data_IF_772393139027
#
_entry.id   IF_772393139027
#
_cell.length_a   1.000
_cell.length_b   1.000
_cell.length_c   1.000
_cell.angle_alpha   90.00
_cell.angle_beta   90.00
_cell.angle_gamma   90.00
#
_symmetry.space_group_name_H-M   'P 1'
#
loop_
_entity.id
_entity.type
_entity.pdbx_description
1 polymer ?
#
# COMPACT_ATOMS: atom_id res chain seq x y z
N UNK A 1 10.88 4.00 6.79
CA UNK A 1 10.59 3.21 6.12
C UNK A 1 10.28 2.58 7.26
N UNK A 2 9.93 3.16 8.53
CA UNK A 2 8.92 3.23 9.52
C UNK A 2 7.47 3.24 9.05
N UNK A 3 7.45 4.61 8.23
CA UNK A 3 5.88 4.99 7.85
C UNK A 3 5.38 3.50 6.56
N UNK A 4 6.70 3.38 5.68
CA UNK A 4 6.20 1.99 4.83
C UNK A 4 5.02 1.12 5.78
N UNK A 5 5.88 0.50 6.85
CA UNK A 5 5.57 -0.75 7.52
C UNK A 5 4.51 -0.65 8.02
N UNK A 6 4.43 1.00 8.68
CA UNK A 6 3.15 0.84 9.82
C UNK A 6 1.70 1.35 8.42
N UNK A 7 1.98 2.03 7.15
CA UNK A 7 1.30 1.78 6.41
C UNK A 7 0.36 0.47 6.02
N UNK A 8 1.34 -0.57 6.05
CA UNK A 8 1.21 -2.16 5.51
C UNK A 8 0.42 -2.63 6.54
N UNK A 9 0.86 -2.43 7.82
CA UNK A 9 0.59 -3.21 8.82
C UNK A 9 -0.18 -2.97 9.73
N UNK A 10 -0.18 -1.68 9.66
CA UNK A 10 -1.76 -0.86 10.36
C UNK A 10 -1.63 -0.77 12.27
N UNK A 11 -0.63 -1.23 12.47
CA UNK A 11 -0.33 -1.40 14.12
C UNK A 11 1.33 -0.68 14.52
N UNK A 12 1.60 0.01 15.21
CA UNK A 12 2.21 0.65 16.00
C UNK A 12 3.07 -0.72 16.25
N UNK A 13 3.01 -1.04 17.07
CA UNK A 13 4.23 -2.18 17.77
C UNK A 13 4.71 -3.07 16.82
N UNK A 14 3.68 -3.90 15.92
CA UNK A 14 3.62 -4.85 15.46
C UNK A 14 4.71 -4.42 13.93
N UNK A 15 4.44 -2.81 13.63
CA UNK A 15 5.39 -2.09 12.24
C UNK A 15 7.00 -2.06 12.71
N UNK A 16 7.06 -1.70 14.25
CA UNK A 16 8.39 -1.51 15.05
C UNK A 16 9.12 -2.80 14.91
N UNK A 17 8.43 -4.18 15.29
CA UNK A 17 9.40 -5.36 14.72
C UNK A 17 9.35 -5.70 13.74
N UNK A 18 8.79 -5.75 12.99
CA UNK A 18 8.85 -5.52 11.62
C UNK A 18 9.79 -5.31 10.54
N UNK A 19 10.14 -3.90 11.19
CA UNK A 19 11.70 -2.79 11.41
C UNK A 19 12.28 -3.56 11.37
N UNK A 20 11.99 -3.73 13.11
CA UNK A 20 13.60 -4.63 13.51
C UNK A 20 14.64 -6.14 12.33
N UNK A 21 13.21 -6.51 12.01
CA UNK A 21 13.40 -7.70 11.84
C UNK A 21 14.28 -7.81 9.88
N UNK A 22 13.20 -6.65 9.40
CA UNK A 22 14.12 -5.87 8.20
C UNK A 22 15.05 -5.53 8.00
N UNK A 23 15.38 -4.78 8.97
CA UNK A 23 16.70 -4.51 9.14
C UNK A 23 17.99 -5.54 9.62
N UNK A 24 17.37 -6.66 10.27
CA UNK A 24 18.32 -7.66 10.53
C UNK A 24 18.19 -8.06 9.22
N UNK A 25 17.52 -8.66 8.28
CA UNK A 25 17.57 -9.33 7.00
C UNK A 25 18.30 -8.47 6.27
N UNK A 26 18.26 -7.14 6.38
CA UNK A 26 19.16 -6.33 5.39
C UNK A 26 20.82 -6.58 6.02
N UNK A 27 20.96 -6.54 7.08
CA UNK A 27 22.32 -6.98 7.08
C UNK A 27 22.52 -8.15 6.98
N UNK A 28 22.09 -9.29 7.19
CA UNK A 28 22.34 -10.28 7.05
C UNK A 28 22.79 -11.08 5.70
N UNK A 29 21.70 -9.95 4.94
CA UNK A 29 21.91 -10.17 2.55
C UNK A 29 22.77 -8.91 2.67
N UNK A 30 23.00 -8.23 2.94
CA UNK A 30 24.21 -6.93 2.65
C UNK A 30 24.86 -7.66 1.72
N UNK A 31 25.57 -8.36 1.67
CA UNK A 31 26.44 -9.33 0.44
C UNK A 31 25.40 -9.56 -1.04
N UNK A 32 24.27 -9.70 -0.57
CA UNK A 32 23.12 -9.88 -2.28
C UNK A 32 22.74 -8.52 -2.61
N UNK A 33 23.29 -7.38 -2.47
CA UNK A 33 23.28 -6.06 -3.08
C UNK A 33 24.24 -6.06 -3.97
N UNK A 34 23.44 -5.61 -5.27
CA UNK A 34 24.47 -5.83 -6.32
C UNK A 34 24.56 -4.48 -7.10
N UNK A 35 23.29 -3.29 -6.17
CA UNK A 35 24.16 -1.72 -6.82
C UNK A 35 23.14 -1.94 -7.88
N UNK A 36 21.98 -2.37 -8.73
CA UNK A 36 21.42 -2.05 -9.43
C UNK A 36 20.14 -1.69 -9.38
N UNK A 37 20.13 -1.53 -8.35
CA UNK A 37 19.10 -0.43 -7.55
C UNK A 37 19.96 0.60 -6.43
N UNK A 38 19.20 1.56 -6.11
CA UNK A 38 19.38 2.72 -4.81
C UNK A 38 19.67 1.45 -3.67
N UNK A 39 20.34 1.42 -2.88
CA UNK A 39 20.38 1.21 -1.27
C UNK A 39 19.14 1.28 -0.66
N UNK A 40 18.66 2.72 -0.52
CA UNK A 40 17.38 2.87 -0.45
C UNK A 40 15.97 1.95 -0.98
N UNK A 41 16.22 1.73 -2.06
CA UNK A 41 14.87 0.90 -3.22
C UNK A 41 14.85 -0.47 -2.47
N UNK A 42 16.39 -0.70 -2.24
CA UNK A 42 16.67 -2.68 -2.09
C UNK A 42 15.74 -2.56 -0.81
N UNK A 43 16.29 -1.32 0.36
CA UNK A 43 16.37 -1.95 1.70
C UNK A 43 14.61 -1.50 1.67
N UNK A 44 14.01 -0.64 1.24
CA UNK A 44 12.56 -0.53 1.05
C UNK A 44 11.41 -1.85 0.06
N UNK A 45 11.79 -2.43 -0.25
CA UNK A 45 11.18 -3.96 -0.81
C UNK A 45 11.83 -4.71 0.33
N UNK A 46 12.46 -4.91 0.94
CA UNK A 46 12.78 -5.51 2.32
C UNK A 46 11.94 -5.67 3.37
N UNK A 47 11.29 -4.29 3.49
CA UNK A 47 10.67 -3.74 4.66
C UNK A 47 9.41 -3.74 4.02
N UNK A 48 9.16 -3.58 2.84
CA UNK A 48 7.55 -4.34 1.90
C UNK A 48 7.26 -5.88 2.89
N UNK A 49 8.36 -6.29 1.58
CA UNK A 49 8.57 -7.72 1.71
C UNK A 49 8.03 -8.36 3.39
N UNK A 50 8.81 -7.74 4.16
CA UNK A 50 8.54 -8.61 5.77
C UNK A 50 7.32 -7.60 5.88
N UNK A 51 6.66 -7.24 5.79
CA UNK A 51 5.33 -6.17 6.59
C UNK A 51 4.20 -7.00 5.83
N UNK A 52 4.14 -7.46 4.10
CA UNK A 52 3.16 -8.65 3.85
C UNK A 52 3.38 -9.84 4.25
N UNK A 53 4.53 -10.34 4.83
CA UNK A 53 4.39 -11.72 5.96
C UNK A 53 4.13 -11.64 6.83
N UNK A 54 4.12 -10.64 7.70
CA UNK A 54 3.21 -10.27 8.76
C UNK A 54 1.68 -10.35 8.22
N UNK A 55 1.39 -9.80 7.84
CA UNK A 55 0.04 -10.24 7.24
C UNK A 55 -0.59 -11.42 6.20
N UNK A 56 0.02 -11.90 5.81
CA UNK A 56 -0.01 -13.29 5.39
C UNK A 56 -0.10 -14.08 6.73
N UNK A 57 0.86 -14.09 7.98
CA UNK A 57 0.56 -14.73 9.26
C UNK A 57 -1.09 -14.51 9.92
N UNK A 58 -1.26 -13.48 9.53
CA UNK A 58 -2.35 -12.97 9.94
C UNK A 58 -3.93 -13.33 9.36
N UNK A 59 -3.48 -14.25 8.24
CA UNK A 59 -4.47 -14.92 7.36
C UNK A 59 -5.23 -13.69 6.57
N UNK A 60 -4.38 -12.63 6.42
CA UNK A 60 -5.49 -11.52 5.00
C UNK A 60 -4.86 -11.95 3.67
N UNK A 61 -5.92 -12.27 3.02
CA UNK A 61 -5.43 -13.02 1.74
C UNK A 61 -5.48 -11.72 0.88
N UNK A 62 -4.86 -11.51 -0.17
CA UNK A 62 -5.47 -10.94 -1.56
C UNK A 62 -6.11 -11.22 -2.38
N UNK A 63 -7.17 -11.27 -2.82
CA UNK A 63 -7.78 -12.11 -3.48
C UNK A 63 -7.47 -11.83 -5.19
N UNK A 64 -7.41 -12.69 -5.90
CA UNK A 64 -7.23 -12.44 -7.39
C UNK A 64 -8.91 -12.14 -8.33
N UNK A 65 -9.21 -11.34 -8.29
CA UNK A 65 -10.01 -10.50 -8.86
C UNK A 65 -10.68 -11.32 -10.41
N UNK A 66 -11.94 -11.80 -10.69
CA UNK A 66 -12.16 -12.47 -11.95
C UNK A 66 -12.50 -11.28 -13.04
N UNK A 67 -11.81 -11.57 -14.41
CA UNK A 67 -12.11 -10.77 -15.05
C UNK A 67 -13.83 -10.08 -15.60
N UNK A 68 -14.34 -11.12 -15.09
CA UNK A 68 -16.30 -10.94 -15.16
C UNK A 68 -16.43 -9.59 -14.10
N UNK A 69 -15.74 -9.18 -13.63
CA UNK A 69 -16.19 -7.90 -12.23
C UNK A 69 -16.42 -6.33 -13.27
N UNK A 70 -17.82 -6.14 -13.15
CA UNK A 70 -18.08 -4.89 -14.24
C UNK A 70 -16.82 -3.74 -14.06
N UNK A 71 -16.78 -3.39 -15.31
CA UNK A 71 -15.99 -2.29 -15.32
C UNK A 71 -16.69 -1.02 -14.31
N UNK A 72 -15.64 -0.32 -13.50
CA UNK A 72 -16.36 0.25 -12.46
C UNK A 72 -15.73 1.78 -13.14
N UNK A 73 -16.42 2.59 -13.27
CA UNK A 73 -16.30 3.91 -13.72
C UNK A 73 -15.44 4.59 -12.42
N UNK A 74 -14.30 5.05 -13.15
CA UNK A 74 -13.16 5.90 -12.66
C UNK A 74 -13.86 7.44 -12.38
N UNK A 75 -14.79 7.69 -11.75
CA UNK A 75 -15.26 9.18 -11.84
C UNK A 75 -13.87 9.68 -11.26
N UNK A 76 -13.57 10.71 -11.88
CA UNK A 76 -12.89 11.63 -11.87
C UNK A 76 -13.31 12.92 -10.90
N UNK A 77 -13.53 12.56 -9.80
CA UNK A 77 -14.07 14.07 -9.17
C UNK A 77 -12.77 15.00 -9.22
N UNK A 78 -13.49 16.35 -9.13
CA UNK A 78 -12.25 17.49 -8.55
C UNK A 78 -11.96 17.38 -7.74
N UNK A 79 -10.33 17.15 -7.72
CA UNK A 79 -8.92 17.09 -6.11
C UNK A 79 -9.94 18.66 -5.42
N UNK A 80 -10.62 17.81 -4.54
CA UNK A 80 -10.76 18.99 -3.43
C UNK A 80 -9.38 18.98 -2.24
N UNK A 81 -8.93 20.04 -1.96
CA UNK A 81 -8.10 19.76 -0.78
C UNK A 81 -8.69 19.22 0.28
N UNK A 82 -7.62 17.97 0.77
CA UNK A 82 -8.16 17.12 1.69
C UNK A 82 -7.00 17.48 3.10
N UNK A 83 -6.93 17.52 4.17
CA UNK A 83 -6.08 17.67 4.90
C UNK A 83 -5.47 16.78 5.15
N UNK A 84 -4.24 16.52 5.49
CA UNK A 84 -3.32 15.25 5.12
C UNK A 84 -3.65 14.54 6.74
N UNK A 85 -3.96 15.08 7.51
CA UNK A 85 -4.69 13.97 8.61
C UNK A 85 -5.44 13.04 8.50
N UNK A 86 -6.69 13.88 7.82
CA UNK A 86 -8.17 13.47 7.64
C UNK A 86 -7.64 11.89 6.27
N UNK A 87 -6.97 12.77 5.77
CA UNK A 87 -6.72 11.65 4.51
C UNK A 87 -5.37 10.55 5.49
N UNK A 88 -4.68 10.25 6.40
CA UNK A 88 -4.38 9.24 6.63
C UNK A 88 -5.01 8.47 7.69
N UNK A 89 -6.08 9.45 8.36
CA UNK A 89 -7.28 8.20 9.12
C UNK A 89 -8.00 7.77 8.14
N UNK A 90 -8.55 8.27 7.16
CA UNK A 90 -9.15 7.58 5.88
C UNK A 90 -8.19 6.56 5.42
N UNK A 91 -7.20 6.75 5.33
CA UNK A 91 -6.57 5.48 4.63
C UNK A 91 -6.38 3.99 5.22
N UNK A 92 -6.22 5.11 7.20
CA UNK A 92 -5.76 3.70 8.24
C UNK A 92 -7.16 2.74 8.45
N UNK A 93 -8.41 3.35 7.63
CA UNK A 93 -9.88 2.93 7.81
C UNK A 93 -10.17 2.05 6.36
N UNK A 94 -9.14 1.60 5.73
CA UNK A 94 -9.46 1.00 4.49
C UNK A 94 -8.91 -0.56 5.03
N UNK A 95 -9.86 -1.39 3.90
CA UNK A 95 -9.61 -2.97 4.35
C UNK A 95 -7.73 -3.05 3.86
N UNK A 96 -7.36 -4.31 4.67
CA UNK A 96 -5.85 -4.23 4.52
C UNK A 96 -5.68 -4.80 3.07
N UNK A 97 -6.36 -5.16 2.08
CA UNK A 97 -6.57 -5.70 0.74
C UNK A 97 -5.91 -4.10 -0.34
N UNK A 98 -6.95 -3.20 0.43
CA UNK A 98 -7.52 -1.91 -0.25
C UNK A 98 -6.19 -1.08 0.26
N UNK A 99 -6.19 -1.03 1.05
CA UNK A 99 -5.08 -0.10 1.89
C UNK A 99 -3.44 -0.43 1.31
N UNK A 100 -3.00 -1.94 0.94
CA UNK A 100 -2.23 -2.47 0.76
C UNK A 100 -1.58 -1.42 -0.70
N UNK A 101 -2.88 -2.08 -1.52
CA UNK A 101 -2.65 -1.47 -3.15
C UNK A 101 -2.24 -0.22 -3.34
N UNK A 102 -3.23 0.25 -2.70
CA UNK A 102 -2.89 1.88 -2.82
C UNK A 102 -1.67 2.51 -2.19
N UNK A 103 -1.43 1.83 -1.20
CA UNK A 103 -0.26 2.55 -0.69
C UNK A 103 1.16 2.17 -1.60
N UNK A 104 1.06 0.59 -1.77
CA UNK A 104 2.30 0.47 -2.99
C UNK A 104 2.24 1.62 -3.94
N UNK A 105 0.79 2.04 -4.38
CA UNK A 105 1.12 2.03 -5.73
C UNK A 105 1.24 3.77 -5.90
N UNK A 106 0.52 4.73 -4.66
CA UNK A 106 0.45 5.68 -4.68
C UNK A 106 1.23 6.56 -3.75
N UNK A 107 1.49 5.89 -2.88
CA UNK A 107 2.74 6.27 -1.79
C UNK A 107 4.42 5.72 -2.36
N UNK A 108 4.62 4.33 -2.63
CA UNK A 108 5.69 4.01 -2.55
C UNK A 108 5.91 3.83 -4.75
N UNK A 109 5.36 4.03 -4.93
CA UNK A 109 5.31 4.67 -6.09
C UNK A 109 5.71 2.95 -7.12
N UNK A 110 5.21 2.16 -7.04
CA UNK A 110 5.27 0.73 -7.27
C UNK A 110 4.27 0.68 -8.56
N UNK A 111 4.66 0.20 -10.05
CA UNK A 111 4.09 0.34 -10.88
C UNK A 111 2.78 -0.96 -10.51
N UNK A 112 1.84 -1.49 -11.72
CA UNK A 112 0.96 -2.46 -11.12
C UNK A 112 1.45 -3.74 -11.60
N UNK A 113 2.60 -3.91 -12.53
CA UNK A 113 3.69 -5.14 -12.80
C UNK A 113 4.83 -5.63 -11.31
N UNK A 114 5.21 -4.20 -10.96
CA UNK A 114 5.57 -4.65 -9.53
C UNK A 114 5.02 -5.40 -8.35
N UNK A 115 3.85 -4.61 -8.14
CA UNK A 115 2.64 -4.86 -7.07
C UNK A 115 2.49 -6.00 -7.76
N UNK A 116 1.88 -6.72 -8.89
CA UNK A 116 1.79 -8.13 -9.17
C UNK A 116 2.73 -9.14 -8.50
N UNK A 117 3.79 -8.63 -8.66
CA UNK A 117 5.22 -9.64 -8.71
C UNK A 117 4.95 -9.61 -7.15
N UNK A 118 4.85 -8.36 -6.28
CA UNK A 118 5.11 -8.83 -4.97
C UNK A 118 3.82 -9.07 -3.99
N UNK A 119 2.47 -8.97 -4.36
CA UNK A 119 1.27 -9.57 -3.62
C UNK A 119 0.86 -10.95 -4.46
N UNK A 120 1.82 -11.62 -5.72
CA UNK A 120 1.50 -13.07 -6.23
C UNK A 120 -0.20 -12.49 -6.93
N UNK A 121 -0.24 -11.38 -7.33
CA UNK A 121 -1.62 -11.42 -8.07
C UNK A 121 -1.77 -10.99 -9.75
N UNK A 122 -2.59 -10.97 -10.06
CA UNK A 122 -1.75 -10.82 -11.41
C UNK A 122 -2.30 -8.88 -12.11
N UNK A 123 -1.70 -8.75 -13.31
CA UNK A 123 -1.39 -7.13 -13.41
C UNK A 123 -2.67 -6.57 -13.29
N UNK A 124 -3.96 -7.16 -13.51
CA UNK A 124 -5.25 -6.94 -13.70
C UNK A 124 -6.18 -7.18 -12.79
N UNK A 125 -5.87 -7.72 -11.97
CA UNK A 125 -6.03 -7.67 -10.17
C UNK A 125 -5.82 -6.42 -9.48
N UNK A 126 -4.14 -6.21 -9.90
CA UNK A 126 -3.89 -4.73 -9.16
C UNK A 126 -4.44 -3.85 -9.37
N UNK A 127 -5.05 -3.93 -10.77
CA UNK A 127 -5.71 -2.23 -11.63
C UNK A 127 -7.07 -2.24 -10.84
N UNK A 128 -7.72 -3.38 -10.59
CA UNK A 128 -9.10 -3.12 -9.77
C UNK A 128 -9.00 -3.13 -8.85
N UNK A 129 -8.51 -3.78 -7.84
CA UNK A 129 -8.15 -3.61 -6.69
C UNK A 129 -7.53 -2.11 -6.13
N UNK A 130 -6.75 -1.30 -6.85
CA UNK A 130 -6.47 0.09 -6.76
C UNK A 130 -7.58 1.21 -6.77
N UNK A 131 -9.02 0.35 -8.32
CA UNK A 131 -9.86 1.24 -8.45
C UNK A 131 -11.17 1.41 -7.32
N UNK A 132 -11.09 0.17 -6.88
CA UNK A 132 -12.19 -0.08 -5.67
C UNK A 132 -11.28 0.60 -4.47
N UNK A 133 -10.20 0.79 -4.40
CA UNK A 133 -9.55 1.37 -2.95
C UNK A 133 -9.75 2.62 -3.59
N UNK A 134 -9.55 3.15 -4.08
CA UNK A 134 -9.80 5.31 -5.00
C UNK A 134 -11.27 4.82 -4.17
N UNK A 135 -11.90 4.01 -4.87
CA UNK A 135 -13.75 4.62 -4.77
C UNK A 135 -14.04 4.15 -3.02
N UNK A 136 -13.40 3.45 -2.56
CA UNK A 136 -13.42 3.21 -1.07
C UNK A 136 -13.02 4.38 -0.16
N UNK A 137 -11.91 4.97 -0.70
CA UNK A 137 -11.49 5.61 0.19
C UNK A 137 -12.07 7.56 -0.31
N UNK A 138 -12.43 7.87 -1.09
CA UNK A 138 -13.82 8.76 -1.55
C UNK A 138 -14.70 8.71 -1.01
N UNK A 139 -15.55 7.72 -0.81
CA UNK A 139 -16.22 7.17 -0.20
C UNK A 139 -15.93 7.77 1.44
N UNK A 140 -15.31 7.30 2.02
CA UNK A 140 -14.39 7.89 3.33
C UNK A 140 -14.47 8.92 3.23
N UNK A 141 -14.11 10.32 2.42
CA UNK A 141 -13.74 11.31 2.50
C UNK A 141 -14.75 11.99 2.58
N UNK A 142 -15.72 11.47 1.70
CA UNK A 142 -17.01 12.36 1.87
C UNK A 142 -17.56 13.31 3.09
N UNK A 143 -17.70 14.36 2.99
CA UNK A 143 -17.93 15.46 3.95
C UNK A 143 -16.78 15.41 4.66
N UNK A 144 -15.77 15.27 4.56
CA UNK A 144 -14.25 15.88 5.40
C UNK A 144 -13.88 16.69 4.44
N UNK A 145 -14.34 16.81 3.20
CA UNK A 145 -13.27 17.99 2.57
C UNK A 145 -13.34 19.67 3.12
N UNK A 146 -11.94 19.77 3.39
CA UNK A 146 -11.82 21.40 3.75
C UNK A 146 -11.94 22.41 2.53
N UNK A 147 -12.87 23.01 2.09
CA UNK A 147 -12.94 24.07 1.18
C UNK A 147 -12.30 24.96 1.80
N UNK A 148 -11.52 25.49 0.99
CA UNK A 148 -10.34 26.61 1.22
C UNK A 148 -10.88 27.70 0.47
N UNK A 149 -11.39 28.28 1.50
CA UNK A 149 -11.70 30.19 0.19
C UNK A 149 -10.53 30.49 0.42
N UNK A 150 -10.27 30.91 -1.01
CA UNK A 150 -9.26 31.98 -1.58
C UNK A 150 -10.61 33.17 -2.34
#
# INVERSE_FOLDING_TARGET
>A
MFSVSLRIVNDIMEAEDVMQEAFLSAFRNMETYRGEVSFGAWLKRIVVNRSLDYLKKKKVQFDEINERTMEIEDYHMPVKEVDALILKNAIQQLSDGYRVVLSLYLIEGYDHEEISQILGISNTSSRTQLLRAKNKLRELLKGKEVFSYN
#
